data_IF_881828881922
#
_entry.id   IF_881828881922
#
_cell.length_a   1.000
_cell.length_b   1.000
_cell.length_c   1.000
_cell.angle_alpha   90.00
_cell.angle_beta   90.00
_cell.angle_gamma   90.00
#
_symmetry.space_group_name_H-M   'P 1'
#
loop_
_entity.id
_entity.type
_entity.pdbx_description
1 polymer ?
#
# COMPACT_ATOMS: atom_id res chain seq x y z
N UNK A 1 -27.88 20.00 -5.94
CA UNK A 1 -26.05 19.29 -5.11
C UNK A 1 -25.59 18.65 -6.31
N UNK A 2 -24.08 19.44 -6.81
CA UNK A 2 -23.56 19.15 -7.63
C UNK A 2 -22.88 17.64 -7.09
N UNK A 3 -23.08 16.54 -7.30
CA UNK A 3 -22.52 15.20 -6.82
C UNK A 3 -21.13 15.27 -7.38
N UNK A 4 -20.08 16.06 -6.30
CA UNK A 4 -18.91 15.87 -7.01
C UNK A 4 -18.79 14.47 -7.37
N UNK A 5 -17.50 14.19 -8.17
CA UNK A 5 -17.21 12.84 -8.61
C UNK A 5 -15.77 12.85 -8.42
N UNK A 6 -15.80 11.76 -7.73
CA UNK A 6 -14.90 11.23 -6.75
C UNK A 6 -13.63 10.56 -7.87
N UNK A 7 -12.33 11.11 -8.53
CA UNK A 7 -11.38 10.05 -9.09
C UNK A 7 -10.88 9.28 -8.36
N UNK A 8 -11.58 8.07 -8.93
CA UNK A 8 -10.44 6.25 -8.33
C UNK A 8 -9.39 6.04 -8.68
N UNK A 9 -8.17 5.39 -8.71
CA UNK A 9 -7.77 4.72 -9.66
C UNK A 9 -7.53 3.35 -9.07
N UNK A 10 -7.82 2.42 -9.77
CA UNK A 10 -7.52 0.85 -8.79
C UNK A 10 -6.25 0.24 -9.25
N UNK A 11 -5.07 0.02 -8.58
CA UNK A 11 -4.22 -0.30 -8.48
C UNK A 11 -4.30 -1.84 -9.02
N UNK A 12 -3.15 -2.49 -10.03
CA UNK A 12 -2.90 -4.02 -10.16
C UNK A 12 -1.75 -3.75 -10.37
N UNK A 13 -1.47 -5.10 -9.69
CA UNK A 13 0.87 -5.16 -9.37
C UNK A 13 0.18 -6.65 -8.91
N UNK A 14 1.72 -7.56 -9.06
CA UNK A 14 2.33 -8.70 -8.86
C UNK A 14 3.05 -8.95 -7.79
N UNK A 15 2.30 -8.91 -6.31
CA UNK A 15 3.31 -8.94 -4.82
C UNK A 15 4.61 -10.03 -5.70
N UNK A 16 5.93 -9.87 -4.43
CA UNK A 16 6.48 -10.97 -4.23
C UNK A 16 6.76 -11.23 -3.14
N UNK A 17 7.39 -12.68 -2.23
CA UNK A 17 8.29 -12.49 -0.93
C UNK A 17 9.20 -11.67 -0.88
N UNK A 18 9.19 -10.32 -0.68
CA UNK A 18 10.09 -9.70 -0.76
C UNK A 18 9.42 -7.89 -0.34
N UNK A 19 9.41 -7.79 0.73
CA UNK A 19 8.86 -6.34 1.40
C UNK A 19 9.04 -5.11 0.36
N UNK A 20 10.61 -4.77 0.22
CA UNK A 20 11.46 -3.98 -0.43
C UNK A 20 10.53 -3.68 -1.67
N UNK A 21 10.77 -5.09 -2.12
CA UNK A 21 10.26 -4.79 -3.85
C UNK A 21 8.80 -4.15 -3.77
N UNK A 22 7.90 -4.81 -3.57
CA UNK A 22 6.53 -4.60 -3.13
C UNK A 22 5.91 -3.34 -2.96
N UNK A 23 7.10 -2.73 -1.90
CA UNK A 23 6.64 -1.07 -1.49
C UNK A 23 7.11 -0.36 -2.57
N UNK A 24 8.37 -0.51 -3.34
CA UNK A 24 9.04 -0.08 -4.32
C UNK A 24 8.02 0.37 -5.35
N UNK A 25 7.40 -1.12 -5.68
CA UNK A 25 6.30 -0.79 -7.20
C UNK A 25 4.91 -0.33 -6.36
N UNK A 26 4.38 -0.26 -4.95
CA UNK A 26 3.44 0.44 -4.30
C UNK A 26 3.67 1.95 -5.08
N UNK A 27 5.08 2.53 -4.24
CA UNK A 27 5.10 3.78 -4.51
C UNK A 27 5.70 4.41 -6.25
N UNK A 28 5.80 3.53 -7.30
CA UNK A 28 5.75 4.11 -8.45
C UNK A 28 4.40 4.07 -9.12
N UNK A 29 3.48 2.85 -8.94
CA UNK A 29 2.53 3.32 -8.93
C UNK A 29 1.35 3.90 -8.82
N UNK A 30 1.52 4.47 -7.23
CA UNK A 30 1.01 5.73 -6.65
C UNK A 30 1.53 6.52 -7.33
N UNK A 31 3.04 7.08 -7.83
CA UNK A 31 3.39 8.66 -8.41
C UNK A 31 2.63 8.57 -9.74
N UNK A 32 2.08 7.80 -10.64
CA UNK A 32 1.53 7.48 -11.55
C UNK A 32 -0.03 7.58 -11.76
N UNK A 33 -0.50 7.49 -10.55
CA UNK A 33 -2.23 7.73 -10.84
C UNK A 33 -2.38 9.40 -10.31
N UNK A 34 -1.67 10.42 -11.26
CA UNK A 34 -2.26 11.53 -11.55
C UNK A 34 -3.48 12.06 -12.00
N UNK A 35 -4.26 13.16 -11.01
CA UNK A 35 -5.59 13.33 -10.89
C UNK A 35 -6.23 12.47 -10.69
N UNK A 36 -6.22 11.25 -9.44
CA UNK A 36 -6.96 10.51 -8.87
C UNK A 36 -6.73 11.11 -7.15
N UNK A 37 -8.23 10.95 -6.65
CA UNK A 37 -8.40 11.22 -5.19
C UNK A 37 -7.93 10.35 -4.17
N UNK A 38 -7.80 8.91 -4.78
CA UNK A 38 -7.78 7.95 -3.82
C UNK A 38 -6.92 6.60 -5.14
N UNK A 39 -6.34 5.79 -4.70
CA UNK A 39 -5.31 5.32 -5.16
C UNK A 39 -5.54 3.81 -4.21
N UNK A 40 -6.33 2.85 -4.97
CA UNK A 40 -6.94 1.93 -4.49
C UNK A 40 -6.10 0.30 -4.60
N UNK A 41 -4.85 -0.17 -3.69
CA UNK A 41 -4.40 -1.64 -4.41
C UNK A 41 -4.78 -2.62 -3.98
N UNK A 42 -4.50 -4.16 -4.76
CA UNK A 42 -4.77 -4.96 -4.41
C UNK A 42 -5.02 -5.73 -2.92
N UNK A 43 -5.44 -6.23 -2.63
CA UNK A 43 -5.42 -7.22 -0.72
C UNK A 43 -4.31 -7.92 -0.56
N UNK A 44 -3.32 -7.59 0.43
CA UNK A 44 -2.05 -7.81 0.89
C UNK A 44 -1.14 -7.97 -0.20
N UNK A 45 -1.01 -6.44 -0.33
CA UNK A 45 -0.10 -5.51 -1.15
C UNK A 45 1.34 -5.83 -0.99
N UNK A 46 1.56 -5.94 0.10
CA UNK A 46 3.06 -5.85 0.73
C UNK A 46 4.11 -6.93 0.73
N UNK A 47 2.52 -7.81 0.73
CA UNK A 47 3.30 -9.82 1.08
C UNK A 47 2.57 -10.58 0.21
N UNK A 48 3.23 -11.53 -0.54
CA UNK A 48 2.22 -12.21 -1.51
C UNK A 48 1.56 -13.76 -1.22
N UNK A 49 3.06 -14.64 -0.89
CA UNK A 49 2.63 -16.09 -0.17
C UNK A 49 3.03 -16.26 1.31
N UNK A 50 1.56 -16.62 1.82
CA UNK A 50 1.56 -17.46 2.73
C UNK A 50 1.78 -18.78 2.80
N UNK A 51 3.24 -19.15 2.75
CA UNK A 51 3.17 -20.60 2.77
C UNK A 51 2.57 -21.46 4.28
N UNK A 52 2.61 -23.13 3.64
CA UNK A 52 2.20 -23.75 5.15
C UNK A 52 3.38 -24.04 5.96
N UNK A 53 3.19 -23.24 7.42
CA UNK A 53 4.77 -23.77 7.92
C UNK A 53 5.57 -22.57 7.89
N UNK A 54 5.30 -21.61 7.35
CA UNK A 54 6.23 -20.21 7.34
C UNK A 54 5.64 -19.21 8.42
N UNK A 55 6.42 -18.65 9.10
CA UNK A 55 5.40 -16.83 9.79
C UNK A 55 5.20 -16.56 8.90
N UNK A 56 3.60 -15.78 8.93
CA UNK A 56 3.32 -14.60 8.36
C UNK A 56 3.89 -13.04 8.62
N UNK A 57 4.90 -12.53 7.00
CA UNK A 57 5.57 -11.82 7.35
C UNK A 57 4.43 -10.52 7.58
N UNK A 58 5.25 -9.27 8.20
CA UNK A 58 4.30 -8.70 8.87
C UNK A 58 4.67 -7.20 8.60
N UNK A 59 4.18 -5.93 8.16
CA UNK A 59 4.95 -4.77 8.59
C UNK A 59 4.67 -4.20 10.20
N UNK A 60 5.62 -3.67 10.49
CA UNK A 60 5.73 -3.04 11.81
C UNK A 60 5.00 -1.42 11.65
N UNK A 61 4.01 -1.43 12.50
CA UNK A 61 2.97 -0.55 12.85
C UNK A 61 3.47 0.67 13.39
N UNK A 62 3.75 1.64 12.56
CA UNK A 62 4.50 3.16 12.72
C UNK A 62 6.18 2.89 12.21
N UNK A 63 6.40 1.93 11.69
CA UNK A 63 7.94 1.55 11.25
C UNK A 63 8.35 2.21 9.71
N UNK A 64 9.46 2.16 9.58
CA UNK A 64 10.21 2.23 8.52
C UNK A 64 9.45 2.88 7.30
N UNK A 65 9.12 1.73 6.58
CA UNK A 65 8.24 1.02 5.80
C UNK A 65 6.97 2.12 5.65
N UNK A 66 6.09 1.76 6.88
CA UNK A 66 4.92 2.51 7.12
C UNK A 66 5.10 4.38 6.86
N UNK A 67 5.86 4.80 7.42
CA UNK A 67 6.64 6.44 7.01
C UNK A 67 6.81 6.79 5.87
N UNK A 68 7.67 5.16 5.11
CA UNK A 68 7.98 5.78 3.41
C UNK A 68 6.66 6.05 2.81
N UNK A 69 5.56 4.66 3.30
CA UNK A 69 4.04 5.22 2.46
C UNK A 69 3.40 6.60 3.01
N UNK A 70 3.48 7.04 3.71
CA UNK A 70 2.93 8.15 4.65
C UNK A 70 3.61 9.30 4.31
N UNK A 71 4.97 9.39 3.61
CA UNK A 71 5.77 10.15 3.06
C UNK A 71 5.35 10.67 1.50
N UNK A 72 4.61 9.26 1.17
CA UNK A 72 4.85 9.53 -0.51
C UNK A 72 2.87 10.07 -0.61
N UNK A 73 2.51 9.76 0.41
CA UNK A 73 0.84 10.36 0.62
C UNK A 73 0.81 12.13 0.64
N UNK A 74 1.82 12.15 2.04
CA UNK A 74 1.85 13.42 2.23
C UNK A 74 2.41 14.30 0.74
N UNK A 75 3.14 13.93 0.42
CA UNK A 75 4.35 14.48 -0.85
C UNK A 75 2.78 14.46 -2.51
N UNK A 76 2.10 13.60 -2.11
CA UNK A 76 0.84 13.21 -3.08
C UNK A 76 0.15 13.94 -3.31
N UNK A 77 -1.26 14.01 -4.11
CA UNK A 77 -1.95 14.52 -4.54
C UNK A 77 -3.72 13.65 -4.02
N UNK A 78 -3.37 12.40 -3.72
CA UNK A 78 -4.26 11.71 -3.66
C UNK A 78 -4.07 10.83 -2.45
N UNK A 79 -4.98 10.27 -1.94
CA UNK A 79 -5.14 9.06 -0.61
C UNK A 79 -4.77 7.78 -1.37
N UNK A 80 -4.16 6.98 -0.53
CA UNK A 80 -3.56 5.33 -0.61
C UNK A 80 -4.58 4.63 0.15
N UNK A 81 -5.19 3.55 -0.24
CA UNK A 81 -5.50 2.30 0.40
C UNK A 81 -5.03 1.48 0.02
N UNK A 82 -4.44 0.41 0.80
CA UNK A 82 -3.76 -0.70 0.55
C UNK A 82 -4.17 -1.31 2.17
N UNK A 83 -4.30 -2.98 1.61
CA UNK A 83 -4.18 -3.96 3.41
C UNK A 83 -3.13 -4.42 3.24
N UNK A 84 -2.39 -5.08 4.25
CA UNK A 84 -1.35 -5.82 4.38
C UNK A 84 -1.66 -6.44 6.17
N UNK A 85 -0.76 -7.33 6.42
CA UNK A 85 -0.48 -8.18 7.69
C UNK A 85 0.32 -6.85 8.25
N UNK A 86 0.00 -6.57 9.61
CA UNK A 86 0.86 -5.58 10.58
C UNK A 86 1.04 -6.42 11.60
N UNK A 87 2.45 -6.50 12.51
CA UNK A 87 2.46 -6.78 13.49
C UNK A 87 1.91 -5.67 14.48
N UNK A 88 1.61 -5.70 15.23
CA UNK A 88 0.68 -5.05 16.89
C UNK A 88 1.78 -4.96 18.22
N UNK A 89 2.25 -3.87 17.93
CA UNK A 89 3.58 -4.07 18.72
C UNK A 89 3.08 -4.06 20.02
N UNK A 90 1.40 -3.94 20.37
CA UNK A 90 0.90 -3.98 21.63
C UNK A 90 1.01 -5.35 22.33
N UNK A 91 2.24 -5.63 23.35
CA UNK A 91 2.10 -6.48 24.43
C UNK A 91 3.59 -5.57 25.24
#
# INVERSE_FOLDING_TARGET
MNSEKIRIAVAQMTSVDRLEVNLAQVLEIYSRAEGAEIVVFPENTLFFRIRSGSKLESLEWGGPHMQQIQTAVDKGSAALMLTTPCLNSGN
#
